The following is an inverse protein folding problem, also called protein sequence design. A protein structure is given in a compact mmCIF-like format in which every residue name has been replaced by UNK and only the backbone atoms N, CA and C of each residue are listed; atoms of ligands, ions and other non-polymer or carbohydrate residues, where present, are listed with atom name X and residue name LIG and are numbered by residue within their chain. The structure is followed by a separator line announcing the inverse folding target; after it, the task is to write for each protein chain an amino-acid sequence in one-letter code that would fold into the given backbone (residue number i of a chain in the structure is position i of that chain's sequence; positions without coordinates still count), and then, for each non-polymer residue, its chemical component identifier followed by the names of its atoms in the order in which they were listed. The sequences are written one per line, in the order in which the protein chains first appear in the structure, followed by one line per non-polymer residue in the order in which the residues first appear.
data_IF_630844424244
#
_entry.id   IF_630844424244
#
_cell.length_a   1.000
_cell.length_b   1.000
_cell.length_c   1.000
_cell.angle_alpha   90.00
_cell.angle_beta   90.00
_cell.angle_gamma   90.00
#
_symmetry.space_group_name_H-M   'P 1'
#
loop_
_entity.id
_entity.type
_entity.pdbx_description
1 polymer ?
#
# COMPACT_ATOMS: atom_id res chain seq x y z
N UNK A 1 -13.96 -27.18 1.05
CA UNK A 1 -12.68 -26.21 1.25
C UNK A 1 -13.05 -24.70 1.13
N UNK A 2 -13.51 -24.26 2.50
CA UNK A 2 -13.63 -22.64 2.13
C UNK A 2 -12.68 -22.18 2.36
N UNK A 3 -12.95 -21.09 0.94
CA UNK A 3 -11.81 -20.41 0.56
C UNK A 3 -11.64 -19.35 1.25
N UNK A 4 -11.09 -19.05 2.57
CA UNK A 4 -10.82 -17.71 3.28
C UNK A 4 -9.78 -16.60 3.10
N UNK A 5 -9.89 -16.73 1.41
CA UNK A 5 -9.28 -15.57 0.76
C UNK A 5 -9.88 -14.33 0.46
N UNK A 6 -11.50 -14.47 0.59
CA UNK A 6 -12.05 -13.58 0.22
C UNK A 6 -12.29 -12.63 1.42
N UNK A 7 -11.83 -13.16 2.60
CA UNK A 7 -12.09 -12.06 3.84
C UNK A 7 -10.91 -11.29 3.98
N UNK A 8 -9.30 -11.43 3.57
CA UNK A 8 -8.62 -10.62 3.90
C UNK A 8 -7.73 -10.22 2.52
N UNK A 9 -7.95 -10.44 1.40
CA UNK A 9 -7.28 -10.11 0.03
C UNK A 9 -7.70 -8.57 -0.10
N UNK A 10 -6.65 -8.14 -1.01
CA UNK A 10 -6.87 -6.91 -1.21
C UNK A 10 -8.26 -6.37 -1.68
N UNK A 11 -9.42 -7.25 -2.57
CA UNK A 11 -10.38 -7.05 -3.01
C UNK A 11 -11.34 -7.03 -1.70
N UNK A 12 -11.06 -7.25 -0.69
CA UNK A 12 -11.74 -7.52 0.59
C UNK A 12 -12.09 -5.94 1.64
N UNK A 13 -10.81 -5.72 1.74
CA UNK A 13 -10.78 -4.19 2.40
C UNK A 13 -10.83 -3.16 1.36
N UNK A 14 -12.06 -1.93 1.96
CA UNK A 14 -12.42 -1.19 1.58
C UNK A 14 -10.65 0.10 1.76
N UNK A 15 -11.42 0.99 0.88
CA UNK A 15 -10.23 2.27 0.90
C UNK A 15 -9.83 2.58 2.35
N UNK A 16 -11.00 3.00 2.95
CA UNK A 16 -10.51 3.51 4.38
C UNK A 16 -10.12 2.78 5.20
N UNK A 17 -9.86 1.16 5.19
CA UNK A 17 -9.24 0.33 5.99
C UNK A 17 -7.50 0.39 5.59
N UNK A 18 -7.73 -0.09 4.30
CA UNK A 18 -6.55 0.27 3.42
C UNK A 18 -5.77 1.75 4.13
N UNK A 19 -6.40 2.91 3.96
CA UNK A 19 -5.71 4.00 4.67
C UNK A 19 -5.16 3.97 6.05
N UNK A 20 -5.89 3.19 6.91
CA UNK A 20 -5.54 3.04 7.73
C UNK A 20 -4.59 2.31 8.41
N UNK A 21 -4.65 1.08 7.59
CA UNK A 21 -3.14 -0.05 7.68
C UNK A 21 -2.23 0.95 7.78
N UNK A 22 -2.45 1.98 6.21
CA UNK A 22 -0.53 2.83 5.55
C UNK A 22 -0.21 3.64 6.75
N UNK A 23 -1.37 3.86 7.19
CA UNK A 23 -0.91 4.93 8.52
C UNK A 23 -0.42 4.87 9.79
N UNK A 24 -1.13 3.56 10.23
CA UNK A 24 -0.16 3.05 10.96
C UNK A 24 1.32 2.04 10.60
N UNK A 25 1.22 1.90 9.33
CA UNK A 25 2.79 1.12 9.07
C UNK A 25 4.00 2.28 9.15
N UNK A 26 3.36 3.90 8.68
CA UNK A 26 3.80 5.09 8.99
C UNK A 26 4.50 5.24 10.14
N UNK A 27 2.84 5.01 11.02
CA UNK A 27 3.50 5.32 12.70
C UNK A 27 4.41 4.43 12.93
N UNK A 28 4.68 3.67 12.72
CA UNK A 28 5.41 2.31 13.19
C UNK A 28 6.84 2.38 12.77
N UNK A 29 7.17 2.78 11.41
CA UNK A 29 8.32 2.79 10.92
C UNK A 29 8.48 4.51 10.51
N UNK A 30 8.49 5.64 11.43
CA UNK A 30 8.37 6.91 10.96
C UNK A 30 9.70 7.06 9.85
N UNK A 31 10.72 6.73 10.44
CA UNK A 31 12.15 6.50 9.35
C UNK A 31 12.39 6.18 7.79
N UNK A 32 10.93 5.15 7.44
CA UNK A 32 11.40 4.69 6.36
C UNK A 32 10.39 5.45 5.22
N UNK A 33 9.04 5.65 5.74
CA UNK A 33 8.13 6.73 5.02
C UNK A 33 8.63 8.25 4.77
N UNK A 34 9.50 8.66 5.72
CA UNK A 34 10.06 10.17 5.98
C UNK A 34 10.33 10.62 5.17
N UNK A 35 10.90 10.05 4.03
CA UNK A 35 11.34 10.09 2.14
C UNK A 35 10.56 9.51 1.51
N UNK A 36 9.04 9.66 1.56
CA UNK A 36 8.30 9.31 0.91
C UNK A 36 7.87 10.72 -0.19
N UNK A 37 9.02 10.54 -1.78
CA UNK A 37 9.31 11.19 -2.84
C UNK A 37 7.42 11.10 -3.11
N UNK A 38 7.38 12.08 -3.94
CA UNK A 38 6.05 12.49 -4.78
C UNK A 38 5.31 11.27 -5.37
N UNK A 39 6.83 10.44 -6.15
CA UNK A 39 5.97 9.15 -6.53
C UNK A 39 5.55 8.27 -5.48
N UNK A 40 6.63 7.97 -4.67
CA UNK A 40 6.70 6.76 -3.47
C UNK A 40 4.36 7.11 -2.75
N UNK A 41 4.27 8.73 -2.31
CA UNK A 41 3.11 9.16 -2.33
C UNK A 41 1.53 8.80 -3.11
N UNK A 42 2.32 8.84 -4.30
CA UNK A 42 1.12 8.36 -5.20
C UNK A 42 0.97 6.83 -5.45
N UNK A 43 1.84 6.01 -5.53
CA UNK A 43 1.66 4.62 -4.71
C UNK A 43 0.52 4.60 -3.91
N UNK A 44 1.03 5.22 -2.68
CA UNK A 44 0.45 4.89 -1.69
C UNK A 44 -0.94 5.48 -1.85
N UNK A 45 -1.69 6.52 -2.71
CA UNK A 45 -3.06 6.96 -3.29
C UNK A 45 -3.97 5.75 -3.94
N UNK A 46 -2.55 5.09 -4.74
CA UNK A 46 -3.11 3.90 -5.97
C UNK A 46 -3.32 2.64 -4.72
N UNK A 47 -2.91 2.45 -4.37
CA UNK A 47 -2.80 1.17 -3.15
C UNK A 47 -4.41 1.16 -1.95
N UNK A 48 -4.65 2.50 -1.55
CA UNK A 48 -5.66 3.43 -0.89
C UNK A 48 -7.07 2.82 -2.00
N UNK A 49 -6.89 3.51 -3.00
CA UNK A 49 -7.63 3.15 -4.17
C UNK A 49 -8.22 2.10 -4.64
N UNK A 50 -7.49 1.04 -4.52
CA UNK A 50 -7.67 -0.50 -4.67
C UNK A 50 -7.24 -0.82 -6.16
N UNK A 51 -6.89 0.39 -6.46
CA UNK A 51 -5.42 -0.03 -7.57
C UNK A 51 -4.37 -1.02 -7.91
N UNK A 52 -3.38 -0.67 -6.58
CA UNK A 52 -2.38 -1.30 -6.77
C UNK A 52 -2.69 -2.60 -5.53
N UNK A 53 -1.86 -3.29 -5.34
CA UNK A 53 -1.84 -4.35 -3.90
C UNK A 53 -0.76 -4.09 -3.33
N UNK A 54 -0.16 -4.36 -1.75
CA UNK A 54 0.60 -3.48 -1.11
C UNK A 54 2.21 -3.94 -1.95
N UNK A 55 2.17 -5.48 -2.55
CA UNK A 55 3.43 -6.39 -2.83
C UNK A 55 3.54 -5.46 -4.26
N UNK A 56 2.75 -4.75 -5.14
CA UNK A 56 2.86 -3.47 -6.09
C UNK A 56 3.68 -2.89 -5.68
N UNK A 57 3.08 -2.05 -4.41
CA UNK A 57 3.96 -0.74 -4.17
C UNK A 57 5.38 -1.62 -3.43
N UNK A 58 5.37 -2.09 -3.16
CA UNK A 58 6.77 -2.83 -3.08
C UNK A 58 7.57 -2.79 -3.72
N UNK A 59 7.05 -3.37 -4.94
CA UNK A 59 8.25 -3.56 -6.19
C UNK A 59 8.63 -2.15 -6.72
N UNK A 60 7.31 -1.23 -6.74
CA UNK A 60 7.30 0.09 -7.65
C UNK A 60 8.39 1.15 -6.47
N UNK A 61 8.29 0.68 -4.99
CA UNK A 61 9.54 1.16 -4.46
C UNK A 61 10.25 1.11 -4.67
N UNK A 62 11.05 -0.18 -4.79
CA UNK A 62 12.27 -0.98 -4.60
C UNK A 62 12.58 -0.33 -6.61
N UNK A 63 12.11 -0.60 -7.49
CA UNK A 63 12.25 -0.27 -8.90
C UNK A 63 11.71 0.92 -8.82
N UNK A 64 12.50 2.18 -8.51
CA UNK A 64 12.11 3.61 -9.23
C UNK A 64 12.70 3.88 -10.38
N UNK A 65 12.23 2.82 -11.43
CA UNK A 65 12.77 3.11 -12.49
C UNK A 65 12.43 4.21 -12.92
N UNK A 66 13.34 5.41 -12.55
CA UNK A 66 13.66 6.43 -13.34
C UNK A 66 13.82 6.33 -15.40
N UNK A 67 13.15 7.87 -15.97
CA UNK A 67 12.40 8.04 -16.92
C UNK A 67 12.31 6.73 -18.40
#
# INVERSE_FOLDING_TARGET
MENNYTKYGPAAQTPEQRAYVLAQMQKTHPGLYKKASGYVAQLYRRYVAGELSWQDVCILRESPSQP
#
